data_IF_170459954159
#
_entry.id   IF_170459954159
#
_cell.length_a   1.000
_cell.length_b   1.000
_cell.length_c   1.000
_cell.angle_alpha   90.00
_cell.angle_beta   90.00
_cell.angle_gamma   90.00
#
_symmetry.space_group_name_H-M   'P 1'
#
loop_
_entity.id
_entity.type
_entity.pdbx_description
1 polymer ?
#
# COMPACT_ATOMS: atom_id res chain seq x y z
N UNK A 1 17.80 -5.64 -2.90
CA UNK A 1 16.74 -6.81 -3.08
C UNK A 1 16.37 -6.99 -1.26
N UNK A 2 15.28 -7.37 -0.95
CA UNK A 2 15.03 -7.56 0.74
C UNK A 2 15.55 -8.79 0.92
N UNK A 3 16.16 -9.08 1.98
CA UNK A 3 16.56 -10.56 2.37
C UNK A 3 15.21 -11.58 2.59
N UNK A 4 15.61 -12.52 1.99
CA UNK A 4 14.54 -13.74 2.77
C UNK A 4 14.10 -13.51 4.04
N UNK A 5 14.86 -13.62 4.92
CA UNK A 5 14.85 -13.36 6.61
C UNK A 5 13.80 -12.33 7.16
N UNK A 6 14.28 -10.89 5.86
CA UNK A 6 13.55 -9.68 7.01
C UNK A 6 12.49 -9.67 5.73
N UNK A 7 12.19 -10.57 5.01
CA UNK A 7 10.65 -10.14 4.57
C UNK A 7 10.00 -11.33 4.87
N UNK A 8 10.26 -12.33 5.21
CA UNK A 8 9.78 -13.51 6.62
C UNK A 8 9.13 -12.54 7.55
N UNK A 9 9.99 -11.64 8.33
CA UNK A 9 9.90 -11.14 9.84
C UNK A 9 8.60 -10.25 9.28
N UNK A 10 8.52 -10.08 8.11
CA UNK A 10 7.83 -8.74 7.79
C UNK A 10 6.37 -9.06 7.60
N UNK A 11 6.18 -10.37 7.18
CA UNK A 11 5.17 -10.69 6.82
C UNK A 11 4.87 -11.29 7.86
N UNK A 12 5.34 -11.63 8.92
CA UNK A 12 4.77 -12.40 10.40
C UNK A 12 4.21 -11.41 10.89
N UNK A 13 4.61 -10.01 10.83
CA UNK A 13 4.51 -8.91 11.41
C UNK A 13 3.46 -8.14 11.33
N UNK A 14 2.98 -8.10 9.92
CA UNK A 14 1.85 -7.82 9.17
C UNK A 14 0.59 -8.47 9.65
N UNK A 15 0.84 -9.98 9.09
CA UNK A 15 -0.16 -10.80 9.70
C UNK A 15 -0.98 -10.75 11.50
N UNK A 16 0.06 -10.16 12.70
CA UNK A 16 -0.63 -9.86 13.50
C UNK A 16 -1.06 -8.83 13.69
N UNK A 17 -1.06 -7.75 12.39
CA UNK A 17 -1.84 -6.29 12.99
C UNK A 17 -3.00 -6.41 13.32
N UNK A 18 -4.20 -6.22 14.04
CA UNK A 18 -5.29 -5.99 14.51
C UNK A 18 -5.86 -5.01 13.32
N UNK A 19 -6.60 -5.33 12.44
CA UNK A 19 -7.35 -4.35 11.60
C UNK A 19 -8.78 -4.19 12.58
N UNK A 20 -9.04 -2.60 12.34
CA UNK A 20 -10.75 -2.29 12.50
C UNK A 20 -11.79 -2.68 11.81
N UNK A 21 -12.69 -3.25 12.28
CA UNK A 21 -14.39 -3.63 11.51
C UNK A 21 -14.61 -2.15 10.41
N UNK A 22 -14.32 -2.60 9.30
CA UNK A 22 -14.55 -1.91 8.12
C UNK A 22 -16.20 -1.82 7.93
N UNK A 23 -16.31 -0.87 7.81
CA UNK A 23 -18.19 -0.76 7.21
C UNK A 23 -18.21 -1.14 5.86
N UNK A 24 -19.41 -1.70 5.15
CA UNK A 24 -19.16 -2.06 3.78
C UNK A 24 -19.64 -0.05 3.05
N UNK A 25 -18.79 -0.10 2.46
CA UNK A 25 -18.36 0.58 1.58
C UNK A 25 -18.78 0.54 0.02
N UNK A 26 -19.06 1.54 -1.04
CA UNK A 26 -18.85 1.71 -2.70
C UNK A 26 -17.08 1.54 -2.60
N UNK A 27 -16.77 1.10 -3.49
CA UNK A 27 -15.60 1.19 -4.13
C UNK A 27 -14.97 1.92 -4.68
N UNK A 28 -14.10 2.72 -5.11
CA UNK A 28 -12.92 3.81 -4.93
C UNK A 28 -12.08 3.30 -5.41
N UNK A 29 -11.37 3.52 -7.06
CA UNK A 29 -10.21 3.55 -7.50
C UNK A 29 -9.33 4.47 -7.16
N UNK A 30 -8.28 4.67 -6.67
CA UNK A 30 -7.18 5.96 -6.86
C UNK A 30 -5.65 5.63 -6.98
N UNK A 31 -5.00 6.52 -7.84
CA UNK A 31 -3.58 6.43 -7.68
C UNK A 31 -2.96 7.35 -7.16
N UNK A 32 -2.14 6.99 -5.96
CA UNK A 32 -1.38 7.44 -4.93
C UNK A 32 -0.04 7.51 -5.12
N UNK A 33 0.64 8.51 -5.04
CA UNK A 33 2.41 8.79 -5.28
C UNK A 33 2.75 8.98 -4.21
N UNK A 34 3.90 8.62 -3.62
CA UNK A 34 4.50 8.63 -2.41
C UNK A 34 6.35 9.37 -2.92
N UNK A 35 6.43 10.23 -2.21
CA UNK A 35 7.67 11.10 -2.75
C UNK A 35 8.12 11.23 -1.34
N UNK A 36 9.81 10.93 -1.46
CA UNK A 36 10.62 11.24 -0.45
C UNK A 36 11.76 9.90 -0.19
N UNK A 37 11.73 9.21 1.10
CA UNK A 37 12.77 8.23 1.01
C UNK A 37 11.80 6.95 1.21
N UNK A 38 11.51 6.87 0.27
CA UNK A 38 10.45 5.08 -0.39
C UNK A 38 10.74 4.35 -0.92
N UNK A 39 12.20 4.93 -1.49
CA UNK A 39 12.70 3.24 -2.16
C UNK A 39 13.85 2.44 -1.40
N UNK A 40 14.38 1.42 -1.63
CA UNK A 40 15.30 0.51 -0.83
C UNK A 40 15.07 0.76 0.58
N UNK A 41 13.53 0.85 1.00
CA UNK A 41 13.46 0.64 2.41
C UNK A 41 12.37 -0.69 2.40
N UNK A 42 12.17 -1.97 1.71
CA UNK A 42 10.99 -2.33 1.77
C UNK A 42 9.80 -1.65 1.58
N UNK A 43 9.52 -0.53 1.31
CA UNK A 43 8.03 -0.13 1.10
C UNK A 43 7.12 -0.64 -0.17
N UNK A 44 8.03 -1.15 -0.97
CA UNK A 44 6.77 -2.01 -1.66
C UNK A 44 6.22 -3.21 -1.36
N UNK A 45 7.33 -3.74 -0.51
CA UNK A 45 6.83 -5.08 -0.23
C UNK A 45 6.19 -4.94 0.96
N UNK A 46 6.22 -4.20 1.69
CA UNK A 46 5.03 -3.82 3.29
C UNK A 46 3.64 -3.58 2.10
N UNK A 47 3.40 -2.47 1.24
CA UNK A 47 2.35 -1.90 0.70
C UNK A 47 1.57 -3.68 0.51
N UNK A 48 2.53 -4.29 -0.26
CA UNK A 48 2.20 -5.39 -1.33
C UNK A 48 1.66 -6.51 0.14
N UNK A 49 1.76 -6.77 0.87
CA UNK A 49 1.09 -7.50 1.82
C UNK A 49 0.51 -6.89 2.63
N UNK A 50 0.04 -5.50 3.25
CA UNK A 50 -0.85 -4.95 3.78
C UNK A 50 -1.89 -4.78 2.99
N UNK A 51 -2.10 -4.62 1.59
CA UNK A 51 -3.20 -4.50 0.75
C UNK A 51 -3.66 -5.05 0.18
N UNK A 52 -3.04 -6.66 -0.01
CA UNK A 52 -3.68 -7.87 -0.09
C UNK A 52 -4.37 -8.44 1.59
N UNK A 53 -3.56 -7.66 2.42
CA UNK A 53 -4.74 -8.26 3.78
C UNK A 53 -5.84 -7.54 4.10
N UNK A 54 -5.79 -5.97 3.44
CA UNK A 54 -7.24 -5.40 3.68
C UNK A 54 -8.24 -5.70 2.42
N UNK A 55 -7.98 -6.44 1.58
CA UNK A 55 -8.67 -6.70 0.23
C UNK A 55 -8.53 -5.59 -0.72
N UNK A 56 -7.69 -5.18 -1.08
CA UNK A 56 -7.29 -4.27 -2.08
C UNK A 56 -7.26 -4.92 -3.45
N UNK A 57 -7.25 -4.13 -4.29
CA UNK A 57 -6.62 -4.41 -5.74
C UNK A 57 -6.08 -3.96 -6.37
N UNK A 58 -5.29 -4.19 -7.27
CA UNK A 58 -4.48 -3.01 -8.08
C UNK A 58 -3.04 -2.96 -7.85
N UNK A 59 -2.16 -2.23 -8.05
CA UNK A 59 -0.72 -2.09 -8.21
C UNK A 59 0.16 -1.17 -7.28
N UNK A 60 1.63 -1.90 -7.38
CA UNK A 60 2.37 -0.57 -6.89
C UNK A 60 3.58 -1.10 -7.40
N UNK A 61 4.41 -0.16 -8.13
CA UNK A 61 5.60 0.46 -8.90
C UNK A 61 6.39 1.46 -8.29
N UNK A 62 8.14 1.44 -8.88
CA UNK A 62 8.83 2.12 -8.72
C UNK A 62 8.61 3.02 -10.08
N UNK A 63 8.66 4.67 -9.70
CA UNK A 63 8.72 5.07 -11.04
C UNK A 63 9.65 6.43 -10.66
N UNK A 64 10.31 6.70 -11.32
CA UNK A 64 11.21 8.08 -11.24
C UNK A 64 11.17 8.99 -10.03
N UNK A 65 9.92 9.48 -10.23
CA UNK A 65 9.27 10.66 -9.26
C UNK A 65 9.12 10.05 -7.77
N UNK A 66 8.98 8.88 -7.76
CA UNK A 66 8.60 8.02 -6.08
C UNK A 66 8.08 6.36 -6.88
N UNK A 67 7.30 6.15 -5.39
CA UNK A 67 6.42 4.90 -5.47
C UNK A 67 5.36 5.40 -5.64
N UNK A 68 4.12 5.09 -7.05
CA UNK A 68 3.17 4.67 -7.25
C UNK A 68 2.18 3.59 -6.43
N UNK A 69 1.24 3.57 -6.28
CA UNK A 69 -0.16 2.41 -5.81
C UNK A 69 -0.77 3.20 -6.35
N UNK A 70 -1.79 2.12 -7.11
CA UNK A 70 -3.06 2.28 -7.79
C UNK A 70 -3.59 1.30 -6.59
N UNK A 71 -4.83 1.64 -6.00
CA UNK A 71 -5.57 0.56 -5.17
C UNK A 71 -7.02 0.98 -5.63
N UNK A 72 -7.82 -0.28 -6.11
CA UNK A 72 -9.28 -0.43 -5.74
C UNK A 72 -9.31 -1.00 -4.60
N UNK A 73 -11.00 -0.26 -3.82
CA UNK A 73 -11.34 -0.80 -3.17
C UNK A 73 -12.20 0.26 -1.79
N UNK A 74 -12.38 -0.23 -0.53
CA UNK A 74 -13.32 0.59 0.58
C UNK A 74 -12.40 1.70 0.34
N UNK A 75 -13.24 3.14 0.57
CA UNK A 75 -11.86 4.36 0.86
C UNK A 75 -11.06 4.33 2.67
N UNK A 76 -11.99 3.58 3.21
CA UNK A 76 -11.62 3.49 4.32
C UNK A 76 -10.67 2.61 4.97
N UNK A 77 -10.29 1.38 3.79
CA UNK A 77 -9.22 0.51 3.79
C UNK A 77 -7.79 1.54 3.01
N UNK A 78 -8.40 1.97 1.79
CA UNK A 78 -7.02 3.01 1.41
C UNK A 78 -6.50 3.79 2.25
N UNK A 79 -7.52 4.46 3.22
CA UNK A 79 -6.74 5.56 4.26
C UNK A 79 -6.34 4.73 5.07
N UNK A 80 -6.47 3.65 5.64
CA UNK A 80 -5.97 3.04 6.21
C UNK A 80 -4.33 2.60 6.10
N UNK A 81 -4.73 2.00 4.86
CA UNK A 81 -3.22 1.25 4.24
C UNK A 81 -2.35 3.39 4.21
N UNK A 82 -2.83 3.98 3.34
CA UNK A 82 -2.04 5.56 3.88
C UNK A 82 -1.69 5.86 5.28
N UNK A 83 -2.62 5.78 6.11
CA UNK A 83 -1.99 5.99 7.94
C UNK A 83 -1.00 4.95 7.86
N UNK A 84 -1.26 3.86 8.26
CA UNK A 84 0.31 2.76 8.50
C UNK A 84 1.47 3.13 7.93
N UNK A 85 1.12 3.75 6.69
CA UNK A 85 2.57 3.39 6.11
C UNK A 85 3.28 4.78 6.88
N UNK A 86 3.07 5.88 7.31
CA UNK A 86 2.94 7.29 7.95
C UNK A 86 3.33 6.38 9.16
N UNK A 87 3.10 5.46 10.05
CA UNK A 87 3.63 5.59 10.99
C UNK A 87 4.76 4.23 11.05
N UNK A 88 5.77 4.03 9.81
CA UNK A 88 6.48 3.25 9.72
C UNK A 88 7.54 3.97 9.43
N UNK A 89 8.93 4.03 10.86
CA UNK A 89 10.15 5.31 10.69
C UNK A 89 10.86 5.31 10.04
N UNK A 90 11.19 3.80 9.01
CA UNK A 90 12.07 3.36 7.88
C UNK A 90 11.38 4.32 6.61
N UNK A 91 10.19 4.88 6.31
CA UNK A 91 9.36 5.62 5.68
C UNK A 91 9.36 7.02 5.60
N UNK A 92 10.46 7.94 5.05
CA UNK A 92 10.29 9.48 5.11
C UNK A 92 9.24 9.46 3.80
N UNK A 93 8.23 9.93 4.19
CA UNK A 93 7.39 10.53 3.50
C UNK A 93 7.31 12.02 3.03
N UNK A 94 7.81 12.92 2.25
CA UNK A 94 7.83 14.40 2.29
C UNK A 94 6.60 14.76 1.79
N UNK A 95 5.95 13.64 0.45
CA UNK A 95 4.63 14.31 -0.44
C UNK A 95 3.95 13.19 -0.44
N UNK A 96 2.55 13.44 -0.63
CA UNK A 96 1.33 11.83 -1.05
C UNK A 96 0.51 13.03 -1.87
N UNK A 97 0.49 12.39 -3.44
CA UNK A 97 -0.85 13.09 -4.46
C UNK A 97 -1.44 11.98 -4.75
N UNK A 98 -2.45 12.03 -4.71
CA UNK A 98 -3.84 11.25 -5.04
C UNK A 98 -4.69 11.36 -5.60
N UNK A 99 -4.42 10.62 -6.93
CA UNK A 99 -5.34 11.35 -7.86
C UNK A 99 -6.55 10.35 -8.00
N UNK A 100 -8.08 10.39 -7.98
CA UNK A 100 -9.35 9.80 -8.51
C UNK A 100 -9.21 9.19 -9.79
N UNK A 101 -9.31 7.48 -10.25
CA UNK A 101 -9.27 6.60 -11.32
C UNK A 101 -10.67 6.07 -11.56
N UNK A 102 -11.40 6.15 -12.57
CA UNK A 102 -12.58 5.29 -13.14
C UNK A 102 -12.11 3.69 -12.49
N UNK A 103 -13.00 3.05 -11.90
CA UNK A 103 -12.90 1.52 -11.56
C UNK A 103 -12.59 1.00 -12.43
N UNK A 104 -11.90 -0.33 -12.55
CA UNK A 104 -11.16 -1.03 -13.60
C UNK A 104 -11.76 -2.34 -13.03
N UNK A 105 -12.49 -2.84 -11.84
CA UNK A 105 -12.38 -4.22 -11.57
C UNK A 105 -11.24 -5.47 -11.58
N UNK A 106 -9.78 -4.86 -10.75
CA UNK A 106 -8.85 -5.69 -10.73
C UNK A 106 -9.27 -6.88 -9.90
N UNK A 107 -8.54 -8.27 -9.89
CA UNK A 107 -9.09 -8.71 -9.38
C UNK A 107 -8.25 -9.21 -7.56
N UNK A 108 -6.73 -8.67 -8.53
CA UNK A 108 -5.63 -8.97 -7.21
C UNK A 108 -4.84 -7.73 -6.69
N UNK A 109 -4.18 -7.60 -6.11
CA UNK A 109 -2.94 -6.67 -5.42
C UNK A 109 -1.54 -7.22 -5.94
N UNK A 110 -0.68 -6.68 -6.95
CA UNK A 110 0.23 -7.15 -7.16
C UNK A 110 1.89 -5.88 -7.38
N UNK A 111 2.39 -6.50 -7.70
CA UNK A 111 3.86 -5.87 -7.55
C UNK A 111 4.77 -5.94 -8.71
N UNK A 112 4.72 -4.85 -9.38
CA UNK A 112 5.58 -4.21 -10.81
C UNK A 112 6.93 -3.48 -10.31
#
# INVERSE_FOLDING_TARGET
>A
MISLINYYLMKKRIAKIKLPNFKKEANIRVAITFIGKVKRVAFRNEVLLLAQRLGLVGFIENKKVGVVVEAEGYPSKINYLIAHLKTIPRFIIATIIIKKLNLKGEKTFHKK
#
